data_IF_532450125880
#
_entry.id   IF_532450125880
#
_cell.length_a   1.000
_cell.length_b   1.000
_cell.length_c   1.000
_cell.angle_alpha   90.00
_cell.angle_beta   90.00
_cell.angle_gamma   90.00
#
_symmetry.space_group_name_H-M   'P 1'
#
loop_
_entity.id
_entity.type
_entity.pdbx_description
1 polymer ?
#
# COMPACT_ATOMS: atom_id res chain seq x y z
N UNK A 1 1.29 32.86 9.63
CA UNK A 1 0.46 32.39 8.77
C UNK A 1 0.06 30.63 9.20
N UNK A 2 -1.08 30.32 8.15
CA UNK A 2 -1.93 28.89 8.54
C UNK A 2 -1.33 28.24 7.29
N UNK A 3 -1.11 26.70 7.20
CA UNK A 3 -0.86 26.03 6.07
C UNK A 3 -2.31 25.44 5.09
N UNK A 4 -2.70 26.12 4.13
CA UNK A 4 -3.71 25.58 3.75
C UNK A 4 -3.69 24.64 2.70
N UNK A 5 -2.79 24.52 2.06
CA UNK A 5 -2.14 22.70 0.98
C UNK A 5 -1.36 22.44 0.88
N UNK A 6 -1.05 21.26 0.45
CA UNK A 6 0.37 20.81 0.04
C UNK A 6 0.56 19.69 -0.93
N UNK A 7 1.23 19.96 -1.91
CA UNK A 7 1.02 19.47 -3.61
C UNK A 7 3.22 18.58 -3.09
N UNK A 8 3.10 17.40 -2.79
CA UNK A 8 4.10 16.61 -2.99
C UNK A 8 4.12 16.62 -4.58
N UNK A 9 5.83 16.64 -4.96
CA UNK A 9 6.09 16.14 -6.80
C UNK A 9 7.36 16.09 -6.74
N UNK A 10 7.72 14.86 -7.25
CA UNK A 10 8.67 13.84 -7.51
C UNK A 10 9.33 13.84 -8.83
N UNK A 11 10.47 14.31 -9.06
CA UNK A 11 10.71 14.67 -10.58
C UNK A 11 11.21 13.07 -10.99
N UNK A 12 10.97 12.93 -11.99
CA UNK A 12 11.11 11.48 -12.21
C UNK A 12 12.13 11.59 -13.86
N UNK A 13 13.03 11.39 -14.26
CA UNK A 13 14.06 11.48 -15.23
C UNK A 13 14.69 10.61 -15.68
N UNK A 14 14.43 10.08 -17.02
CA UNK A 14 14.64 8.83 -17.37
C UNK A 14 14.88 8.50 -18.99
N UNK A 15 16.10 8.06 -19.62
CA UNK A 15 16.15 7.97 -21.14
C UNK A 15 15.22 7.07 -21.45
N UNK A 16 14.23 6.21 -21.12
CA UNK A 16 13.43 5.12 -21.37
C UNK A 16 12.13 5.42 -21.48
N UNK A 17 11.59 6.37 -20.14
CA UNK A 17 10.68 7.25 -20.15
C UNK A 17 10.08 8.54 -19.77
N UNK A 18 11.13 9.13 -20.36
CA UNK A 18 11.15 10.41 -20.25
C UNK A 18 11.31 11.30 -19.07
N UNK A 19 10.26 12.32 -19.30
CA UNK A 19 10.96 13.80 -17.57
C UNK A 19 9.50 14.12 -17.60
N UNK A 20 8.98 13.78 -16.29
CA UNK A 20 8.21 14.08 -15.59
C UNK A 20 8.05 14.43 -14.27
N UNK A 21 7.07 15.37 -13.85
CA UNK A 21 6.70 15.32 -12.25
C UNK A 21 5.71 14.87 -12.06
N UNK A 22 5.87 13.83 -11.18
CA UNK A 22 4.72 12.50 -10.51
C UNK A 22 4.39 13.07 -9.29
N UNK A 23 3.18 13.13 -8.69
CA UNK A 23 2.38 13.35 -7.04
C UNK A 23 3.31 12.68 -6.23
N UNK A 24 3.13 11.34 -6.76
CA UNK A 24 3.83 10.43 -5.52
C UNK A 24 4.76 9.49 -6.45
N UNK A 25 5.95 9.47 -6.40
CA UNK A 25 6.43 8.10 -7.15
C UNK A 25 6.13 6.75 -7.30
N UNK A 26 6.04 6.55 -5.70
CA UNK A 26 5.90 5.04 -5.65
C UNK A 26 4.93 4.44 -4.80
N UNK A 27 4.12 5.55 -4.87
CA UNK A 27 2.75 5.83 -4.03
C UNK A 27 1.55 5.06 -5.09
N UNK A 28 0.28 4.68 -4.72
CA UNK A 28 -0.37 3.89 -5.02
C UNK A 28 -1.23 5.42 -5.67
N UNK A 29 -1.61 6.29 -4.72
CA UNK A 29 -2.62 7.23 -4.70
C UNK A 29 -1.49 8.58 -4.11
N UNK A 30 -1.84 9.95 -4.42
CA UNK A 30 -1.26 11.24 -3.93
C UNK A 30 -1.79 12.19 -4.69
N UNK A 31 -1.78 13.61 -4.87
CA UNK A 31 -2.04 14.72 -5.10
C UNK A 31 -2.61 15.96 -4.49
N UNK A 32 -2.62 16.95 -4.91
CA UNK A 32 -2.80 17.86 -4.16
C UNK A 32 -3.77 18.10 -2.86
N UNK A 33 -3.82 18.25 -1.84
CA UNK A 33 -4.50 18.67 -0.85
C UNK A 33 -4.32 20.33 -0.42
N UNK A 34 -5.73 20.47 -0.52
CA UNK A 34 -6.13 22.13 -0.34
C UNK A 34 -7.55 21.83 0.63
N UNK A 35 -7.40 22.79 1.78
CA UNK A 35 -8.45 23.38 2.20
C UNK A 35 -9.66 24.18 1.58
N UNK A 36 -9.13 25.02 0.15
CA UNK A 36 -9.99 25.80 -0.57
C UNK A 36 -9.08 25.65 -2.04
N UNK A 37 -10.21 26.63 -2.52
CA UNK A 37 -10.08 26.23 -4.18
C UNK A 37 -9.02 27.25 -4.79
N UNK A 38 -8.64 28.56 -4.07
CA UNK A 38 -7.53 29.12 -3.78
C UNK A 38 -6.34 28.65 -4.00
N UNK A 39 -5.96 28.25 -2.76
CA UNK A 39 -4.83 27.33 -2.73
C UNK A 39 -4.87 25.77 -3.35
N UNK A 40 -5.68 25.52 -3.74
CA UNK A 40 -5.78 24.32 -4.71
C UNK A 40 -5.22 25.15 -6.17
N UNK A 41 -5.98 25.75 -6.80
CA UNK A 41 -5.50 26.68 -7.57
C UNK A 41 -4.13 27.42 -7.89
N UNK A 42 -3.38 27.86 -6.41
CA UNK A 42 -2.08 28.45 -6.24
C UNK A 42 -0.88 27.00 -6.47
N UNK A 43 -1.51 26.01 -5.81
CA UNK A 43 -0.75 24.55 -6.28
C UNK A 43 -0.54 23.83 -7.70
N UNK A 44 -1.30 24.12 -8.12
CA UNK A 44 -1.40 23.36 -9.68
C UNK A 44 -0.76 24.82 -10.41
N UNK A 45 -0.47 26.08 -10.57
CA UNK A 45 0.38 26.84 -10.86
C UNK A 45 1.44 26.67 -10.61
N UNK A 46 1.90 26.16 -8.96
CA UNK A 46 3.22 25.83 -9.10
C UNK A 46 3.52 25.20 -9.68
N UNK A 47 2.77 24.04 -9.57
CA UNK A 47 3.70 22.73 -9.90
C UNK A 47 3.68 23.02 -11.92
N UNK A 48 2.99 23.66 -12.48
CA UNK A 48 3.21 24.32 -13.64
C UNK A 48 4.34 24.75 -14.27
N UNK A 49 4.68 25.83 -13.35
CA UNK A 49 5.96 26.30 -13.11
C UNK A 49 7.16 25.88 -12.94
N UNK A 50 6.82 24.82 -11.27
CA UNK A 50 8.16 23.76 -11.64
C UNK A 50 8.26 23.04 -12.89
N UNK A 51 7.40 22.83 -13.67
CA UNK A 51 7.54 21.79 -14.63
C UNK A 51 7.75 21.96 -16.20
N UNK A 52 8.11 23.37 -16.15
CA UNK A 52 8.62 24.30 -17.02
C UNK A 52 9.81 24.66 -16.60
N UNK A 53 10.25 25.18 -15.35
CA UNK A 53 11.73 25.51 -14.66
C UNK A 53 12.47 24.53 -14.52
N UNK A 54 11.88 23.14 -14.57
CA UNK A 54 12.91 21.59 -14.55
C UNK A 54 12.69 20.99 -15.69
N UNK A 55 11.99 21.72 -16.65
CA UNK A 55 12.05 21.16 -17.97
C UNK A 55 11.21 20.01 -18.44
N UNK A 56 10.23 19.36 -17.31
CA UNK A 56 9.61 18.25 -17.37
C UNK A 56 8.33 18.37 -18.44
N UNK A 57 8.29 17.30 -19.14
CA UNK A 57 7.55 17.22 -20.43
C UNK A 57 5.87 16.76 -20.36
N UNK A 58 5.72 16.79 -18.72
CA UNK A 58 4.36 16.71 -18.29
C UNK A 58 3.99 16.25 -16.71
N UNK A 59 3.17 16.49 -16.03
CA UNK A 59 2.94 16.10 -14.54
C UNK A 59 1.83 15.32 -14.80
N UNK A 60 2.09 14.40 -13.67
CA UNK A 60 1.05 13.00 -13.22
C UNK A 60 0.75 13.46 -11.96
N UNK A 61 -0.79 13.49 -11.63
CA UNK A 61 -1.43 13.58 -10.45
C UNK A 61 -1.96 11.52 -10.50
N UNK A 62 -1.80 11.13 -9.07
CA UNK A 62 -2.05 9.40 -8.71
C UNK A 62 -3.35 10.34 -7.98
N UNK A 63 -3.98 10.72 -8.53
CA UNK A 63 -5.35 11.36 -7.63
C UNK A 63 -6.55 11.91 -8.52
N UNK A 64 -7.65 12.11 -8.91
CA UNK A 64 -8.45 12.28 -9.65
C UNK A 64 -7.96 13.87 -10.63
N UNK A 65 -8.43 14.36 -11.66
CA UNK A 65 -7.56 14.78 -12.72
C UNK A 65 -8.40 16.27 -11.51
N UNK A 66 -7.66 17.83 -11.39
CA UNK A 66 -8.39 18.97 -11.60
C UNK A 66 -9.30 19.51 -12.51
N UNK A 67 -10.55 20.04 -12.47
CA UNK A 67 -11.37 20.86 -13.02
C UNK A 67 -10.50 22.12 -13.64
N UNK A 68 -9.53 21.94 -14.35
CA UNK A 68 -8.70 22.77 -14.69
C UNK A 68 -8.58 22.55 -16.32
N UNK A 69 -8.19 23.45 -17.24
CA UNK A 69 -8.13 23.39 -18.80
C UNK A 69 -6.58 22.60 -19.35
N UNK A 70 -6.32 21.61 -19.96
CA UNK A 70 -5.49 20.73 -20.42
C UNK A 70 -4.66 19.55 -19.35
N UNK A 71 -5.39 19.39 -18.59
CA UNK A 71 -5.72 18.55 -16.99
C UNK A 71 -6.15 16.95 -18.27
N UNK A 72 -6.08 16.09 -17.95
CA UNK A 72 -6.75 14.91 -18.83
C UNK A 72 -6.64 13.70 -17.51
N UNK A 73 -7.89 13.15 -17.30
CA UNK A 73 -8.48 12.24 -16.20
C UNK A 73 -8.38 10.88 -17.26
N UNK A 74 -7.25 9.87 -16.53
CA UNK A 74 -7.46 8.74 -16.95
C UNK A 74 -8.65 8.16 -16.18
N UNK A 75 -9.75 8.36 -16.16
CA UNK A 75 -11.07 7.81 -15.17
C UNK A 75 -11.15 6.56 -15.95
N UNK A 76 -11.85 5.53 -15.05
CA UNK A 76 -11.63 3.99 -15.33
C UNK A 76 -10.89 3.00 -15.79
N UNK A 77 -9.95 3.81 -14.92
CA UNK A 77 -8.63 2.15 -15.18
C UNK A 77 -8.79 1.94 -14.08
N UNK A 78 -8.71 2.62 -13.00
CA UNK A 78 -8.41 1.71 -11.66
C UNK A 78 -9.80 1.89 -10.89
N UNK A 79 -9.58 0.74 -10.07
CA UNK A 79 -10.83 1.32 -9.19
C UNK A 79 -10.19 0.34 -7.89
N UNK A 80 -10.31 1.20 -6.26
CA UNK A 80 -10.28 1.12 -5.28
C UNK A 80 -11.53 -0.06 -4.04
N UNK A 81 -10.53 -1.00 -3.82
CA UNK A 81 -11.49 -1.89 -2.54
C UNK A 81 -11.08 -1.56 -1.04
N UNK A 82 -11.80 -0.99 -0.45
CA UNK A 82 -12.13 -0.86 1.02
C UNK A 82 -12.97 -1.29 1.59
N UNK A 83 -12.94 -1.84 2.89
CA UNK A 83 -14.23 -2.53 3.80
C UNK A 83 -13.82 -1.70 5.62
N UNK A 84 -14.91 -1.84 5.86
CA UNK A 84 -15.04 -1.61 7.13
C UNK A 84 -14.69 -2.80 7.98
N UNK A 85 -14.06 -2.46 9.26
CA UNK A 85 -13.39 -3.25 10.18
C UNK A 85 -14.64 -2.88 11.50
N UNK A 86 -15.27 -4.27 11.71
CA UNK A 86 -15.61 -4.25 12.99
C UNK A 86 -14.97 -4.10 14.49
N UNK A 87 -15.24 -3.74 15.59
CA UNK A 87 -13.91 -3.83 16.55
C UNK A 87 -13.87 -4.96 17.34
N UNK A 88 -15.15 -5.87 17.07
CA UNK A 88 -15.16 -7.48 17.46
C UNK A 88 -14.21 -8.37 15.66
N UNK A 89 -12.88 -8.70 16.01
CA UNK A 89 -12.12 -9.74 15.06
C UNK A 89 -13.22 -10.67 14.71
N UNK A 90 -13.78 -11.44 15.77
CA UNK A 90 -14.79 -12.26 15.51
C UNK A 90 -15.79 -12.14 14.08
N UNK A 91 -16.26 -10.81 14.77
CA UNK A 91 -17.50 -10.07 13.43
C UNK A 91 -16.57 -9.86 12.32
N UNK A 92 -15.29 -9.35 12.19
CA UNK A 92 -14.77 -9.36 10.71
C UNK A 92 -14.36 -10.60 10.37
N UNK A 93 -14.28 -12.02 10.71
CA UNK A 93 -13.74 -12.94 10.43
C UNK A 93 -15.37 -13.82 10.00
N UNK A 94 -16.32 -13.79 10.58
CA UNK A 94 -17.93 -14.11 9.81
C UNK A 94 -18.35 -13.19 8.39
N UNK A 95 -17.72 -11.49 8.32
CA UNK A 95 -17.94 -11.08 7.14
C UNK A 95 -16.95 -11.50 6.10
N UNK A 96 -16.23 -12.53 6.09
CA UNK A 96 -15.22 -12.70 5.08
C UNK A 96 -16.18 -14.05 4.32
N UNK A 97 -16.65 -13.91 3.04
CA UNK A 97 -16.87 -14.15 2.60
C UNK A 97 -17.24 -16.15 2.51
N UNK A 98 -17.88 -17.01 2.53
CA UNK A 98 -17.49 -18.61 3.14
C UNK A 98 -16.81 -19.20 2.43
N UNK A 99 -16.30 -19.33 0.99
CA UNK A 99 -14.84 -19.97 0.58
C UNK A 99 -13.97 -19.25 1.29
N UNK A 100 -13.51 -18.22 1.44
CA UNK A 100 -12.65 -17.26 1.84
C UNK A 100 -12.10 -17.85 2.97
N UNK A 101 -13.51 -17.81 3.87
CA UNK A 101 -13.36 -17.93 5.77
C UNK A 101 -13.09 -19.60 5.62
N UNK A 102 -13.62 -20.48 4.59
CA UNK A 102 -12.94 -22.02 5.07
C UNK A 102 -11.54 -22.40 4.89
N UNK A 103 -10.78 -21.12 3.97
CA UNK A 103 -9.93 -21.24 3.81
C UNK A 103 -9.02 -20.95 4.77
N UNK A 104 -8.95 -19.47 5.36
CA UNK A 104 -8.95 -19.25 6.54
C UNK A 104 -8.88 -20.02 7.80
N UNK A 105 -9.62 -20.82 7.96
CA UNK A 105 -10.17 -21.92 9.10
C UNK A 105 -9.18 -23.10 8.61
N UNK A 106 -8.89 -23.62 7.62
CA UNK A 106 -8.15 -24.64 7.12
C UNK A 106 -6.73 -24.26 7.42
N UNK A 107 -6.47 -22.90 7.25
CA UNK A 107 -4.72 -22.57 7.47
C UNK A 107 -5.08 -22.37 8.97
N UNK A 108 -5.44 -21.82 9.85
CA UNK A 108 -5.66 -21.56 11.13
C UNK A 108 -5.42 -23.02 12.25
N UNK A 109 -5.99 -24.49 11.08
CA UNK A 109 -6.30 -26.11 11.35
C UNK A 109 -5.16 -26.21 10.88
N UNK A 110 -4.14 -26.08 10.23
CA UNK A 110 -2.83 -26.28 9.97
C UNK A 110 -1.67 -26.11 10.97
N UNK A 111 -2.10 -25.17 11.70
CA UNK A 111 -0.86 -24.30 12.58
C UNK A 111 -0.17 -23.51 12.49
N UNK A 112 -1.13 -22.46 11.14
CA UNK A 112 -0.36 -21.43 11.01
C UNK A 112 -0.38 -20.48 12.20
N UNK A 113 0.60 -19.29 12.21
CA UNK A 113 1.00 -18.56 13.59
C UNK A 113 0.94 -17.10 12.53
N UNK A 114 0.70 -16.08 12.73
CA UNK A 114 1.14 -14.71 12.58
C UNK A 114 2.21 -14.06 13.60
N UNK A 115 2.77 -13.52 12.89
CA UNK A 115 4.38 -12.81 14.09
C UNK A 115 4.38 -11.42 13.50
N UNK A 116 4.91 -10.10 14.07
CA UNK A 116 5.30 -9.16 13.98
C UNK A 116 6.31 -8.73 14.08
N UNK A 117 7.32 -8.77 12.83
CA UNK A 117 8.59 -8.45 13.09
C UNK A 117 9.13 -6.91 13.30
N UNK A 118 10.09 -6.98 13.44
CA UNK A 118 10.70 -5.88 13.94
C UNK A 118 11.88 -5.77 13.01
N UNK A 119 11.97 -6.45 11.73
CA UNK A 119 12.59 -6.04 10.67
C UNK A 119 12.04 -6.32 9.74
N UNK A 120 12.59 -6.38 8.25
CA UNK A 120 12.37 -6.47 7.08
C UNK A 120 12.95 -7.28 6.70
N UNK A 121 13.94 -8.28 7.21
CA UNK A 121 14.58 -9.02 6.50
C UNK A 121 14.12 -10.60 5.91
N UNK A 122 13.35 -11.21 6.69
CA UNK A 122 12.43 -12.67 6.61
C UNK A 122 11.20 -12.16 5.28
N UNK A 123 10.52 -10.66 5.88
CA UNK A 123 9.56 -10.26 4.72
C UNK A 123 10.55 -9.68 3.17
N UNK A 124 11.88 -9.71 2.83
CA UNK A 124 11.89 -9.14 1.87
C UNK A 124 12.97 -10.31 1.17
N UNK A 125 12.56 -11.41 1.95
CA UNK A 125 13.29 -12.58 1.52
C UNK A 125 12.20 -13.25 0.36
N UNK A 126 11.10 -13.41 1.39
CA UNK A 126 9.70 -13.97 0.70
C UNK A 126 8.93 -13.00 0.14
N UNK A 127 8.98 -11.68 -0.32
CA UNK A 127 8.56 -10.70 -1.11
C UNK A 127 9.28 -10.99 -2.60
N UNK A 128 11.15 -11.09 -2.31
CA UNK A 128 11.61 -10.60 -3.56
C UNK A 128 11.81 -12.25 -4.26
N UNK A 129 11.28 -13.65 -3.47
CA UNK A 129 11.60 -14.84 -3.71
C UNK A 129 9.57 -14.75 -4.82
N UNK A 130 8.38 -14.21 -4.15
CA UNK A 130 7.12 -13.95 -4.60
C UNK A 130 7.41 -13.23 -5.96
N UNK A 131 8.14 -11.82 -5.99
CA UNK A 131 7.55 -10.91 -7.11
C UNK A 131 8.53 -11.93 -8.48
N UNK A 132 10.03 -12.18 -7.89
CA UNK A 132 10.61 -12.69 -9.05
C UNK A 132 9.88 -14.05 -9.48
N UNK A 133 9.74 -14.86 -9.00
CA UNK A 133 8.53 -15.91 -9.91
C UNK A 133 6.84 -15.41 -10.80
N UNK A 134 6.34 -13.95 -10.36
CA UNK A 134 5.56 -13.10 -11.00
C UNK A 134 6.13 -12.39 -12.15
N UNK A 135 7.49 -12.67 -12.71
CA UNK A 135 8.06 -11.73 -13.56
C UNK A 135 8.53 -10.56 -13.37
N UNK A 136 8.24 -9.79 -11.81
CA UNK A 136 8.48 -8.48 -11.56
C UNK A 136 9.76 -8.21 -10.61
N UNK A 137 10.36 -6.97 -11.73
CA UNK A 137 11.53 -6.97 -10.73
C UNK A 137 11.60 -6.49 -9.11
N UNK A 138 12.32 -7.07 -8.55
CA UNK A 138 12.19 -6.33 -7.20
C UNK A 138 13.07 -5.09 -6.32
N UNK A 139 12.49 -4.47 -5.37
CA UNK A 139 13.35 -3.32 -5.03
C UNK A 139 14.37 -3.96 -4.10
N UNK A 140 15.26 -2.98 -4.06
CA UNK A 140 16.42 -3.78 -2.72
C UNK A 140 16.14 -3.53 -1.67
N UNK A 141 16.79 -4.43 -0.69
CA UNK A 141 16.17 -4.35 0.79
C UNK A 141 16.27 -3.29 1.60
N UNK A 142 17.45 -2.62 1.14
CA UNK A 142 17.37 -1.26 1.82
C UNK A 142 16.24 0.27 1.68
N UNK A 143 15.64 -0.14 0.47
CA UNK A 143 14.28 0.40 0.33
C UNK A 143 13.17 0.16 1.47
N UNK A 144 12.94 -0.78 1.67
CA UNK A 144 12.10 -1.43 2.73
C UNK A 144 12.42 -1.29 4.39
N UNK A 145 13.66 -0.97 4.43
CA UNK A 145 14.19 -0.89 5.96
C UNK A 145 14.49 0.93 5.53
N UNK A 146 14.29 2.09 4.24
CA UNK A 146 13.88 3.30 4.87
C UNK A 146 12.57 3.05 4.84
N UNK A 147 11.29 2.69 4.47
CA UNK A 147 10.17 2.79 4.63
C UNK A 147 10.16 2.61 6.26
N UNK A 148 10.28 1.59 6.78
CA UNK A 148 10.82 1.20 8.13
C UNK A 148 10.93 1.94 9.26
N UNK A 149 12.05 2.84 8.54
CA UNK A 149 12.60 3.78 9.71
C UNK A 149 11.84 5.26 9.19
N UNK A 150 11.22 5.51 8.04
CA UNK A 150 10.73 6.64 7.83
C UNK A 150 9.43 6.58 8.59
N UNK A 151 8.62 5.96 8.06
CA UNK A 151 7.32 5.64 8.97
C UNK A 151 6.91 5.11 10.29
N UNK A 152 8.02 4.22 10.57
CA UNK A 152 8.19 3.66 12.44
C UNK A 152 7.42 3.43 12.80
N UNK A 153 6.40 4.13 13.37
CA UNK A 153 5.02 2.96 14.49
C UNK A 153 3.65 3.23 13.00
N UNK A 154 3.89 3.78 12.23
CA UNK A 154 2.80 3.76 11.13
C UNK A 154 2.97 2.66 9.77
N UNK A 155 4.15 1.73 10.27
CA UNK A 155 4.68 1.09 9.65
C UNK A 155 4.85 -0.60 9.96
N UNK A 156 4.38 -1.90 9.97
CA UNK A 156 4.85 -3.00 10.25
C UNK A 156 5.06 -3.92 9.19
N UNK A 157 5.27 -5.20 9.44
CA UNK A 157 5.53 -6.37 8.68
C UNK A 157 4.84 -7.44 9.73
N UNK A 158 4.02 -8.19 8.80
CA UNK A 158 3.24 -9.32 9.36
C UNK A 158 3.78 -10.47 8.82
N UNK A 159 4.40 -11.76 9.39
CA UNK A 159 4.87 -12.78 8.78
C UNK A 159 3.84 -14.14 9.36
N UNK A 160 3.60 -14.79 8.02
CA UNK A 160 2.80 -15.99 8.38
C UNK A 160 4.06 -17.00 9.28
N UNK A 161 4.05 -18.20 9.68
CA UNK A 161 4.63 -19.23 9.88
C UNK A 161 4.41 -20.21 10.04
N UNK A 162 4.95 -21.46 9.38
CA UNK A 162 4.35 -23.14 9.94
C UNK A 162 5.59 -23.37 10.30
N UNK A 163 5.64 -24.42 11.99
CA UNK A 163 6.45 -24.93 12.67
C UNK A 163 7.82 -24.17 12.45
N UNK A 164 7.58 -22.56 12.49
CA UNK A 164 8.37 -21.98 12.63
C UNK A 164 9.15 -21.33 11.38
N UNK A 165 8.92 -21.86 10.22
CA UNK A 165 9.44 -21.49 8.76
C UNK A 165 8.54 -20.35 8.37
N UNK A 166 9.19 -18.80 8.15
CA UNK A 166 8.15 -18.04 7.48
C UNK A 166 7.76 -18.91 5.82
N UNK A 167 6.43 -18.44 5.82
CA UNK A 167 5.88 -19.22 4.40
C UNK A 167 4.98 -17.90 3.27
N UNK A 168 4.59 -16.57 4.45
CA UNK A 168 4.24 -15.70 3.50
C UNK A 168 4.58 -14.18 4.39
N UNK A 169 4.33 -13.19 3.61
CA UNK A 169 4.30 -11.88 4.99
C UNK A 169 4.13 -10.82 4.19
N UNK A 170 3.96 -9.77 4.81
CA UNK A 170 3.33 -8.42 3.95
C UNK A 170 3.34 -7.21 4.90
N UNK A 171 4.21 -6.37 4.20
CA UNK A 171 4.66 -5.03 4.87
C UNK A 171 3.56 -3.94 5.03
N UNK A 172 2.71 -3.52 5.93
CA UNK A 172 1.37 -2.76 5.43
C UNK A 172 1.95 -1.30 6.03
N UNK A 173 0.98 -0.33 5.68
CA UNK A 173 0.67 1.29 6.18
C UNK A 173 -0.10 1.39 7.00
N UNK A 174 -0.19 2.22 8.06
CA UNK A 174 -1.26 2.67 9.01
C UNK A 174 -1.65 3.86 9.14
N UNK A 175 -2.36 4.43 9.00
CA UNK A 175 -3.09 6.03 8.37
C UNK A 175 -4.49 6.69 9.11
N UNK A 176 -4.66 7.23 9.27
CA UNK A 176 -5.96 7.33 10.03
C UNK A 176 -6.98 6.40 10.19
N UNK A 177 -6.98 5.44 11.25
CA UNK A 177 -7.04 4.72 11.45
C UNK A 177 -7.43 3.28 10.47
N UNK A 178 -6.73 3.36 9.09
CA UNK A 178 -6.72 2.33 8.16
C UNK A 178 -5.70 2.03 7.94
N UNK A 179 -5.56 0.68 7.60
CA UNK A 179 -4.64 -0.06 7.07
C UNK A 179 -4.56 -0.32 5.79
N UNK A 180 -3.27 -0.16 5.03
CA UNK A 180 -2.74 -0.58 3.83
C UNK A 180 -1.96 -1.76 3.63
N UNK A 181 -2.51 -2.80 3.34
CA UNK A 181 -1.03 -4.26 2.68
C UNK A 181 -0.73 -3.84 1.51
N UNK A 182 0.92 -3.12 1.73
CA UNK A 182 0.60 -2.37 0.52
C UNK A 182 2.26 -3.68 -0.22
N UNK A 183 2.86 -4.11 0.47
CA UNK A 183 4.05 -5.09 -0.15
C UNK A 183 3.93 -6.39 0.53
N UNK A 184 3.35 -7.47 -0.64
CA UNK A 184 3.18 -8.38 0.30
C UNK A 184 3.42 -9.34 -0.91
N UNK A 185 3.82 -11.13 -0.09
CA UNK A 185 4.72 -12.17 -1.16
C UNK A 185 4.25 -13.37 -0.27
N UNK A 186 4.47 -14.72 -1.27
CA UNK A 186 4.47 -15.41 -0.23
C UNK A 186 5.57 -16.79 -0.63
N UNK A 187 6.06 -17.83 -0.50
CA UNK A 187 6.47 -18.83 -0.83
C UNK A 187 5.58 -20.11 -1.54
N UNK A 188 5.95 -20.89 -2.42
CA UNK A 188 4.96 -21.86 -3.04
C UNK A 188 4.28 -22.82 -1.91
N UNK A 189 4.65 -23.09 -1.02
CA UNK A 189 4.27 -23.79 -0.16
C UNK A 189 2.88 -23.29 0.74
N UNK A 190 3.08 -21.46 0.57
CA UNK A 190 2.23 -21.09 1.26
C UNK A 190 0.25 -21.22 0.84
N UNK A 191 0.53 -21.75 -0.65
CA UNK A 191 -1.09 -22.02 -1.34
C UNK A 191 -1.32 -23.04 -0.70
N UNK A 192 -0.68 -24.55 -0.60
CA UNK A 192 -1.25 -25.69 -0.09
C UNK A 192 -1.53 -25.06 1.47
N UNK A 193 -1.00 -24.34 2.01
CA UNK A 193 -0.96 -23.99 3.77
C UNK A 193 -2.64 -22.77 3.50
N UNK A 194 -3.01 -22.58 2.87
CA UNK A 194 -3.71 -21.38 2.95
C UNK A 194 -3.59 -20.31 3.62
N UNK A 195 -1.99 -20.08 3.41
CA UNK A 195 -1.16 -19.00 4.16
C UNK A 195 -1.94 -17.53 4.29
N UNK A 196 -1.68 -17.42 2.75
CA UNK A 196 -2.18 -16.27 1.61
C UNK A 196 -3.62 -15.82 2.71
N UNK A 197 -4.73 -16.30 3.08
CA UNK A 197 -6.13 -15.68 3.32
C UNK A 197 -5.65 -15.87 4.90
N UNK A 198 -4.92 -17.00 5.66
CA UNK A 198 -4.34 -16.42 7.26
C UNK A 198 -3.84 -15.08 7.29
N UNK A 199 -3.01 -14.87 6.35
CA UNK A 199 -2.36 -13.41 6.74
C UNK A 199 -3.19 -12.04 6.51
N UNK A 200 -3.99 -12.28 5.45
CA UNK A 200 -5.19 -11.10 5.30
C UNK A 200 -5.88 -11.64 6.68
N UNK A 201 -6.38 -12.58 7.29
CA UNK A 201 -6.94 -12.56 8.28
C UNK A 201 -6.37 -11.94 9.18
N UNK A 202 -5.03 -12.51 9.66
CA UNK A 202 -4.37 -11.83 10.84
C UNK A 202 -3.88 -10.34 10.85
N UNK A 203 -3.60 -10.23 9.71
CA UNK A 203 -3.68 -8.52 9.41
C UNK A 203 -4.98 -7.59 9.97
N UNK A 204 -6.19 -8.15 9.13
CA UNK A 204 -7.35 -7.46 9.57
C UNK A 204 -7.52 -7.58 11.86
N UNK A 205 -6.94 -8.73 12.02
CA UNK A 205 -7.09 -8.54 13.32
C UNK A 205 -6.16 -8.23 14.01
N UNK A 206 -5.15 -8.27 13.74
CA UNK A 206 -4.09 -6.94 14.32
C UNK A 206 -4.41 -5.36 14.02
N UNK A 207 -4.84 -5.32 12.87
CA UNK A 207 -5.46 -3.57 12.78
C UNK A 207 -6.13 -3.22 13.55
N UNK A 208 -7.43 -3.95 14.33
CA UNK A 208 -8.17 -3.73 14.78
C UNK A 208 -7.51 -3.48 16.23
N UNK A 209 -6.89 -4.59 16.85
CA UNK A 209 -6.46 -5.28 18.26
C UNK A 209 -5.51 -4.51 18.36
N UNK A 210 -4.49 -4.12 17.48
CA UNK A 210 -2.88 -3.51 18.10
C UNK A 210 -3.01 -2.44 17.54
N UNK A 211 -3.73 -1.85 16.74
CA UNK A 211 -3.64 -0.28 16.17
C UNK A 211 -5.04 0.16 16.07
N UNK A 212 -6.05 0.04 15.89
CA UNK A 212 -7.24 0.76 16.48
C UNK A 212 -7.66 0.91 14.95
N UNK A 213 -6.92 0.55 13.96
CA UNK A 213 -7.72 0.56 12.52
C UNK A 213 -9.54 0.66 12.49
N UNK A 214 -10.20 1.06 11.54
CA UNK A 214 -11.81 0.42 12.01
C UNK A 214 -11.70 0.62 10.24
N UNK A 215 -10.57 0.00 8.79
CA UNK A 215 -11.21 0.69 7.80
C UNK A 215 -9.39 -0.47 7.41
N UNK A 216 -10.24 -1.31 6.42
CA UNK A 216 -8.90 -2.44 5.58
C UNK A 216 -9.26 -1.68 4.28
N UNK A 217 -7.84 -1.25 3.41
CA UNK A 217 -7.44 -0.53 2.00
C UNK A 217 -7.05 -1.70 1.35
N UNK A 218 -7.55 -2.28 0.42
CA UNK A 218 -7.23 -3.94 -0.50
C UNK A 218 -6.20 -3.16 -1.46
N UNK A 219 -6.32 -1.97 -1.77
CA UNK A 219 -5.43 -1.53 -2.95
C UNK A 219 -6.61 -1.19 -4.05
N UNK A 220 -5.53 -0.54 -5.47
CA UNK A 220 -6.74 -0.68 -6.44
C UNK A 220 -6.75 -2.07 -7.34
N UNK A 221 -7.56 -2.59 -7.91
CA UNK A 221 -7.26 -2.76 -9.52
C UNK A 221 -7.34 -2.21 -10.41
N UNK A 222 -6.50 -2.76 -11.50
CA UNK A 222 -6.92 -2.12 -13.05
C UNK A 222 -8.00 -2.58 -13.57
#
# INVERSE_FOLDING_TARGET
GRLTGVLPLVQVRSPLFGHALVSTGFCVEGGPIADDDESLAALLEAAEETALERGASRIEFRSPAPDRKGWVDAAGTYVGFRRELESDPDANLARIRRKQRAMVRKGLGFGLTATVDETVDRFHDIYAASVHRLGTPVFGKRYFQALQRTFGDDCDVLTIEKDGEAVASVLSFYHKGTVLPYYGGSLPEARNLAANDVMYHELMRHAVVNRGCNMFDFGRSK
#
